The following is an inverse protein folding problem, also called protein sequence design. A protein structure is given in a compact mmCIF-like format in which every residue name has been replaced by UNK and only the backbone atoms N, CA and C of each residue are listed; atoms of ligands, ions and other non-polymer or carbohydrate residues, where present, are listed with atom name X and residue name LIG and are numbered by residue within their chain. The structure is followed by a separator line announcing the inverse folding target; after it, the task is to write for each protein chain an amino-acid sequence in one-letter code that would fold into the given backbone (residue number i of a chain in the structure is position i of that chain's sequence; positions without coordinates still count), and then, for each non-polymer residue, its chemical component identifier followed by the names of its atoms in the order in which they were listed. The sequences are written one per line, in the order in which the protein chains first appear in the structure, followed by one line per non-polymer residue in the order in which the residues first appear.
data_IF_254191339183
#
_entry.id   IF_254191339183
#
_cell.length_a   1.000
_cell.length_b   1.000
_cell.length_c   1.000
_cell.angle_alpha   90.00
_cell.angle_beta   90.00
_cell.angle_gamma   90.00
#
_symmetry.space_group_name_H-M   'P 1'
#
loop_
_entity.id
_entity.type
_entity.pdbx_description
1 polymer ?
#
# COMPACT_ATOMS: atom_id res chain seq x y z
N UNK A 1 19.78 -40.54 -2.70
CA UNK A 1 20.36 -39.15 -2.45
C UNK A 1 20.07 -37.72 -2.97
N UNK A 2 20.65 -38.09 -4.02
CA UNK A 2 20.28 -36.86 -5.00
C UNK A 2 19.08 -36.68 -5.29
N UNK A 3 18.05 -37.37 -5.34
CA UNK A 3 16.71 -37.18 -5.09
C UNK A 3 15.91 -36.52 -4.11
N UNK A 4 16.15 -37.23 -3.19
CA UNK A 4 15.74 -36.49 -1.61
C UNK A 4 16.63 -35.50 -1.78
N UNK A 5 17.57 -35.01 -1.83
CA UNK A 5 18.16 -33.65 -1.99
C UNK A 5 17.18 -32.20 -2.73
N UNK A 6 16.63 -32.92 -3.81
CA UNK A 6 16.06 -32.02 -4.93
C UNK A 6 15.05 -31.94 -4.35
N UNK A 7 14.43 -33.47 -3.82
CA UNK A 7 13.04 -32.69 -3.35
C UNK A 7 12.95 -31.90 -2.00
N UNK A 8 13.65 -31.73 -1.19
CA UNK A 8 14.13 -30.64 -0.23
C UNK A 8 13.77 -29.65 -0.29
N UNK A 9 14.89 -29.46 -1.80
CA UNK A 9 14.96 -28.12 -1.91
C UNK A 9 13.79 -27.76 -2.92
N UNK A 10 13.00 -28.22 -3.53
CA UNK A 10 11.42 -28.24 -4.07
C UNK A 10 10.77 -27.90 -3.27
N UNK A 11 10.85 -28.73 -2.09
CA UNK A 11 9.78 -28.34 -0.81
C UNK A 11 9.83 -27.48 -0.28
N UNK A 12 11.27 -26.82 -0.07
CA UNK A 12 11.45 -25.45 0.48
C UNK A 12 11.57 -24.31 -0.39
N UNK A 13 11.31 -24.32 -1.57
CA UNK A 13 10.90 -23.45 -2.67
C UNK A 13 9.42 -24.14 -2.95
N UNK A 14 8.93 -24.55 -2.38
CA UNK A 14 7.56 -24.22 -2.34
C UNK A 14 7.09 -23.56 -1.16
N UNK A 15 7.90 -23.81 0.13
CA UNK A 15 6.92 -23.37 1.50
C UNK A 15 7.57 -21.51 1.33
N UNK A 16 8.64 -21.17 0.29
CA UNK A 16 8.75 -19.98 0.08
C UNK A 16 7.97 -19.43 -1.24
N UNK A 17 6.48 -19.04 -0.74
CA UNK A 17 5.52 -18.48 -1.65
C UNK A 17 6.29 -17.12 -2.16
N UNK A 18 5.77 -17.08 -3.56
CA UNK A 18 6.31 -15.70 -3.99
C UNK A 18 4.54 -14.93 -3.90
N UNK A 19 4.81 -14.52 -3.30
CA UNK A 19 3.61 -13.02 -3.09
C UNK A 19 3.33 -12.41 -3.91
N UNK A 20 4.62 -11.71 -4.57
CA UNK A 20 4.60 -10.55 -5.38
C UNK A 20 3.37 -11.48 -6.77
N UNK A 21 4.00 -12.40 -7.36
CA UNK A 21 3.51 -13.10 -7.93
C UNK A 21 2.28 -13.69 -7.80
N UNK A 22 1.71 -13.83 -6.72
CA UNK A 22 0.25 -14.29 -6.45
C UNK A 22 -0.15 -13.30 -6.30
N UNK A 23 -0.02 -11.98 -5.61
CA UNK A 23 -0.75 -10.40 -5.73
C UNK A 23 -0.88 -9.97 -6.89
N UNK A 24 -0.18 -9.78 -7.58
CA UNK A 24 -0.12 -10.14 -9.48
C UNK A 24 -0.93 -10.40 -10.11
N UNK A 25 -1.50 -11.77 -9.87
CA UNK A 25 -2.12 -12.52 -10.49
C UNK A 25 -3.78 -12.57 -10.06
N UNK A 26 -3.42 -11.76 -8.62
CA UNK A 26 -4.83 -11.71 -8.04
C UNK A 26 -5.68 -10.39 -8.20
N UNK A 27 -4.74 -9.64 -8.24
CA UNK A 27 -5.36 -7.74 -9.42
C UNK A 27 -5.50 -8.34 -10.66
N UNK A 28 -4.77 -8.65 -11.53
CA UNK A 28 -4.98 -9.07 -12.80
C UNK A 28 -6.61 -10.24 -12.90
N UNK A 29 -6.92 -10.83 -11.75
CA UNK A 29 -8.50 -11.90 -11.71
C UNK A 29 -9.50 -10.56 -11.89
N UNK A 30 -10.54 -10.92 -12.87
CA UNK A 30 -11.67 -10.52 -13.25
C UNK A 30 -12.85 -10.74 -12.03
N UNK A 31 -12.74 -10.53 -10.67
CA UNK A 31 -13.05 -10.46 -9.72
C UNK A 31 -13.78 -8.95 -9.22
N UNK A 32 -14.85 -9.32 -8.46
CA UNK A 32 -15.92 -7.89 -8.02
C UNK A 32 -14.55 -7.13 -6.63
N UNK A 33 -14.82 -5.71 -6.69
CA UNK A 33 -14.06 -5.22 -5.81
C UNK A 33 -14.00 -5.90 -3.98
N UNK A 34 -15.08 -6.17 -4.02
CA UNK A 34 -15.47 -6.98 -2.39
C UNK A 34 -15.16 -8.44 -2.16
N UNK A 35 -14.60 -9.36 -3.14
CA UNK A 35 -13.87 -10.43 -3.56
C UNK A 35 -12.38 -9.86 -3.66
N UNK A 36 -12.10 -9.26 -4.44
CA UNK A 36 -10.78 -8.76 -4.25
C UNK A 36 -10.07 -8.08 -3.20
N UNK A 37 -10.83 -7.04 -2.01
CA UNK A 37 -10.43 -6.50 -1.09
C UNK A 37 -10.35 -8.04 0.08
N UNK A 38 -11.66 -8.91 -0.11
CA UNK A 38 -11.08 -10.35 0.80
C UNK A 38 -10.00 -10.73 0.69
N UNK A 39 -9.42 -11.08 -0.61
CA UNK A 39 -8.44 -11.85 -1.18
C UNK A 39 -7.07 -11.49 -0.35
N UNK A 40 -7.35 -9.60 -1.08
CA UNK A 40 -6.00 -9.03 -0.67
C UNK A 40 -5.88 -8.60 0.89
N UNK A 41 -6.39 -9.09 1.46
CA UNK A 41 -6.78 -9.15 3.22
C UNK A 41 -6.15 -10.56 4.09
N UNK A 42 -6.16 -11.45 3.08
CA UNK A 42 -5.19 -12.39 3.50
C UNK A 42 -3.69 -12.20 3.90
N UNK A 43 -3.49 -11.10 3.36
CA UNK A 43 -1.35 -10.86 2.87
C UNK A 43 -1.10 -9.74 3.40
N UNK A 44 -0.16 -9.84 4.42
CA UNK A 44 0.26 -8.86 5.35
C UNK A 44 0.60 -7.59 4.49
N UNK A 45 0.71 -6.16 5.08
CA UNK A 45 1.18 -5.05 4.26
C UNK A 45 2.35 -5.10 4.07
N UNK A 46 3.39 -5.70 4.38
CA UNK A 46 4.81 -5.63 4.02
C UNK A 46 5.07 -6.25 2.53
N UNK A 47 3.84 -7.55 2.41
CA UNK A 47 3.75 -8.55 0.90
C UNK A 47 3.22 -7.85 0.32
N UNK A 48 2.03 -6.97 0.20
CA UNK A 48 1.28 -6.21 -0.17
C UNK A 48 2.27 -4.73 -0.94
N UNK A 49 2.94 -4.18 0.33
CA UNK A 49 4.03 -3.31 -0.44
C UNK A 49 5.25 -3.75 -1.66
N UNK A 50 5.70 -5.21 -1.50
CA UNK A 50 6.86 -5.69 -2.18
C UNK A 50 6.43 -5.59 -3.54
N UNK A 51 5.01 -5.63 -3.56
CA UNK A 51 4.39 -5.99 -4.62
C UNK A 51 4.23 -4.97 -6.12
N UNK A 52 3.94 -3.65 -5.07
CA UNK A 52 3.53 -2.58 -5.92
C UNK A 52 4.93 -2.18 -6.88
N UNK A 53 6.22 -2.90 -7.00
CA UNK A 53 6.95 -2.67 -8.37
C UNK A 53 6.40 -3.76 -9.55
N UNK A 54 6.09 -4.55 -9.16
CA UNK A 54 5.55 -5.29 -9.86
C UNK A 54 4.19 -5.00 -10.81
N UNK A 55 3.15 -4.40 -9.64
CA UNK A 55 2.10 -3.99 -10.52
C UNK A 55 2.04 -2.44 -11.12
N UNK A 56 0.93 -2.88 -12.10
CA UNK A 56 0.64 -1.55 -13.01
C UNK A 56 -0.13 -0.22 -12.45
N UNK A 57 0.25 0.80 -12.74
CA UNK A 57 0.10 1.90 -11.88
C UNK A 57 -1.82 1.43 -11.64
N UNK A 58 -2.38 1.09 -13.29
CA UNK A 58 -4.11 1.34 -12.86
C UNK A 58 -4.38 -0.06 -12.27
N UNK A 59 -3.45 -1.12 -11.93
CA UNK A 59 -3.62 -2.58 -10.81
C UNK A 59 -3.31 -1.79 -9.59
N UNK A 60 -2.26 -0.54 -8.98
CA UNK A 60 -1.96 0.08 -8.18
C UNK A 60 -3.18 0.89 -7.58
N UNK A 61 -4.17 1.77 -8.76
CA UNK A 61 -4.68 2.46 -8.25
C UNK A 61 -6.41 2.19 -7.94
N UNK A 62 -6.42 0.39 -8.68
CA UNK A 62 -7.48 -0.71 -8.37
C UNK A 62 -7.42 -0.71 -6.42
N UNK A 63 -6.25 -0.76 -6.28
CA UNK A 63 -5.36 -1.32 -4.59
C UNK A 63 -6.26 -0.35 -3.99
N UNK A 64 -5.64 1.19 -4.14
CA UNK A 64 -6.06 2.27 -3.57
C UNK A 64 -7.70 2.28 -3.04
N UNK A 65 -8.53 2.14 -4.20
CA UNK A 65 -10.06 2.17 -4.17
C UNK A 65 -10.31 1.06 -3.52
N UNK A 66 -9.99 -0.33 -3.46
CA UNK A 66 -10.18 -1.56 -2.18
C UNK A 66 -9.93 -0.81 -0.88
N UNK A 67 -8.96 -0.45 -0.56
CA UNK A 67 -8.33 -0.50 0.50
C UNK A 67 -8.35 0.96 1.28
N UNK A 68 -8.71 0.85 2.58
CA UNK A 68 -9.15 2.00 3.14
C UNK A 68 -7.91 2.37 3.77
N UNK A 69 -7.80 3.70 4.39
CA UNK A 69 -6.60 4.84 4.33
C UNK A 69 -5.63 4.08 5.80
N UNK A 70 -6.27 3.32 6.56
CA UNK A 70 -5.73 2.44 7.94
C UNK A 70 -4.69 1.80 7.30
N UNK A 71 -5.25 0.52 6.31
CA UNK A 71 -4.45 -0.29 5.51
C UNK A 71 -3.37 0.36 4.82
N UNK A 72 -3.75 1.43 3.96
CA UNK A 72 -3.18 2.07 2.95
C UNK A 72 -1.66 2.55 3.94
N UNK A 73 -1.74 3.06 5.09
CA UNK A 73 -0.68 3.47 5.47
C UNK A 73 -0.09 2.89 6.27
N UNK A 74 -0.32 1.62 6.55
CA UNK A 74 0.21 0.38 6.81
C UNK A 74 1.43 0.10 5.99
N UNK A 75 0.82 0.15 4.77
CA UNK A 75 1.53 -0.58 3.62
C UNK A 75 2.55 0.48 3.06
N UNK A 76 2.28 1.64 3.35
CA UNK A 76 3.32 2.67 3.19
C UNK A 76 4.43 3.11 4.10
N UNK A 77 4.11 2.35 5.39
CA UNK A 77 5.49 2.17 6.18
C UNK A 77 6.62 1.12 5.50
N UNK A 78 5.93 0.12 5.06
CA UNK A 78 6.78 -0.80 4.16
C UNK A 78 7.35 -0.46 2.80
N UNK A 79 7.03 0.44 2.31
CA UNK A 79 7.48 0.99 0.84
C UNK A 79 8.79 2.33 0.97
N UNK A 80 9.91 1.47 -0.27
CA UNK A 80 10.91 2.25 0.00
C UNK A 80 11.04 3.71 -0.37
N UNK A 81 10.08 4.04 -1.59
CA UNK A 81 10.14 5.04 -2.20
C UNK A 81 8.69 4.88 -2.29
N UNK A 82 8.07 5.75 -0.70
CA UNK A 82 6.30 5.87 -0.66
C UNK A 82 6.26 6.81 -1.53
N UNK A 83 7.19 8.14 -2.07
CA UNK A 83 6.40 9.94 -1.77
C UNK A 83 6.02 9.22 -3.79
N UNK A 84 6.81 8.23 -4.33
CA UNK A 84 6.58 8.36 -5.66
C UNK A 84 5.15 7.63 -5.69
N UNK A 85 4.41 6.68 -5.15
CA UNK A 85 3.15 5.62 -5.01
C UNK A 85 2.74 6.78 -3.87
N UNK A 86 2.86 7.46 -3.64
CA UNK A 86 2.19 8.61 -2.85
C UNK A 86 1.18 9.63 -4.05
N UNK A 87 2.20 10.23 -4.60
CA UNK A 87 1.42 10.85 -5.75
C UNK A 87 0.45 10.33 -6.56
N UNK A 88 0.24 9.01 -6.57
CA UNK A 88 -1.21 7.78 -7.22
C UNK A 88 -1.99 8.45 -6.82
N UNK A 89 -2.05 8.89 -5.58
CA UNK A 89 -3.10 8.91 -4.54
C UNK A 89 -4.20 10.35 -5.18
N UNK A 90 -5.07 10.28 -4.87
CA UNK A 90 -5.82 11.74 -4.91
C UNK A 90 -5.78 12.53 -3.48
N UNK A 91 -5.95 13.74 -3.21
CA UNK A 91 -5.38 14.55 -2.85
C UNK A 91 -6.13 14.41 -1.36
N UNK A 92 -7.59 14.00 -1.20
CA UNK A 92 -8.66 12.95 -0.17
C UNK A 92 -8.11 12.26 0.39
N UNK A 93 -7.88 11.05 -0.17
CA UNK A 93 -6.74 9.90 -0.46
C UNK A 93 -5.58 10.07 0.50
N UNK A 94 -4.48 10.87 0.44
CA UNK A 94 -3.34 11.43 0.92
C UNK A 94 -4.15 12.18 2.39
N UNK A 95 -4.65 12.98 2.31
CA UNK A 95 -4.96 13.51 3.49
C UNK A 95 -5.44 12.25 4.96
N UNK A 96 -6.41 11.23 4.30
CA UNK A 96 -6.96 10.50 5.16
C UNK A 96 -5.53 9.51 5.54
N UNK A 97 -4.24 8.79 4.56
CA UNK A 97 -3.72 7.88 4.35
C UNK A 97 -2.70 8.63 5.75
N UNK A 98 -2.66 10.07 5.42
CA UNK A 98 -1.29 10.91 6.02
C UNK A 98 -2.06 10.97 7.84
N UNK A 99 -3.30 11.25 7.98
CA UNK A 99 -3.94 11.08 9.09
C UNK A 99 -4.12 10.02 10.05
N UNK A 100 -3.08 8.81 9.26
CA UNK A 100 -3.59 7.10 9.55
C UNK A 100 -1.93 7.06 9.90
N UNK A 101 -1.13 7.73 9.74
CA UNK A 101 -0.17 7.42 9.93
C UNK A 101 0.66 8.13 11.06
N UNK A 102 1.55 7.58 12.10
CA UNK A 102 2.63 8.06 12.91
C UNK A 102 3.21 9.53 12.62
N UNK A 103 3.16 10.59 13.41
CA UNK A 103 3.52 11.47 13.26
C UNK A 103 4.64 11.53 12.57
N UNK A 104 5.94 10.83 13.10
CA UNK A 104 6.94 10.77 12.67
C UNK A 104 7.46 10.40 11.20
N UNK A 105 6.50 9.76 11.24
CA UNK A 105 6.49 8.48 9.31
C UNK A 105 6.04 9.83 8.58
N UNK A 106 4.58 10.35 8.94
CA UNK A 106 3.96 11.46 8.28
C UNK A 106 4.61 12.66 7.91
N UNK A 107 5.74 12.97 8.57
CA UNK A 107 6.30 14.03 8.68
C UNK A 107 7.42 13.96 7.86
N UNK A 108 8.31 12.51 7.89
CA UNK A 108 9.14 12.72 6.88
C UNK A 108 8.31 12.24 5.41
N UNK A 109 7.45 11.82 5.14
CA UNK A 109 7.02 11.50 3.92
C UNK A 109 6.81 13.03 3.38
N UNK A 110 6.27 14.06 4.13
CA UNK A 110 5.91 15.08 3.54
C UNK A 110 7.12 16.00 3.17
N UNK A 111 7.97 15.63 3.81
CA UNK A 111 9.31 16.49 3.26
C UNK A 111 10.08 16.01 2.27
N UNK A 112 9.42 14.54 1.49
CA UNK A 112 10.04 14.11 0.11
C UNK A 112 9.44 14.95 -0.75
N UNK A 113 8.06 16.04 -0.40
CA UNK A 113 7.21 16.21 -0.99
C UNK A 113 7.50 17.38 -2.07
N UNK A 114 6.89 18.19 -2.81
CA UNK A 114 7.65 19.33 -3.22
C UNK A 114 6.98 20.37 -2.26
N UNK A 115 7.66 21.44 -2.26
CA UNK A 115 7.13 22.51 -1.19
C UNK A 115 5.39 22.86 -1.81
N UNK A 116 4.87 23.21 -2.48
CA UNK A 116 3.66 23.69 -2.63
C UNK A 116 2.78 22.52 -2.32
N UNK A 117 2.84 21.24 -2.78
CA UNK A 117 2.06 19.96 -2.78
C UNK A 117 1.96 19.99 -1.00
N UNK A 118 3.03 19.83 -0.34
CA UNK A 118 3.43 19.63 1.08
C UNK A 118 2.79 21.22 1.87
N UNK A 119 2.66 22.26 1.31
CA UNK A 119 1.47 23.22 2.19
C UNK A 119 0.11 23.11 2.00
N UNK A 120 -0.29 22.43 0.82
CA UNK A 120 -1.63 22.41 0.30
C UNK A 120 -2.21 20.92 1.31
N UNK A 121 -1.43 20.39 1.68
CA UNK A 121 -1.82 18.88 2.16
C UNK A 121 -1.61 19.63 4.02
N UNK A 122 -0.70 19.96 4.05
CA UNK A 122 -1.05 20.84 5.66
C UNK A 122 -2.27 21.20 6.00
N UNK A 123 -2.82 22.52 5.30
CA UNK A 123 -3.58 23.26 5.09
C UNK A 123 -4.92 22.27 5.19
N UNK A 124 -4.86 21.35 4.67
CA UNK A 124 -6.10 20.74 4.10
C UNK A 124 -6.27 19.84 5.53
N UNK A 125 -5.46 19.02 6.16
CA UNK A 125 -5.30 18.28 7.09
C UNK A 125 -5.93 19.36 8.80
N UNK A 126 -5.43 20.52 8.72
CA UNK A 126 -5.89 21.93 9.39
C UNK A 126 -7.17 21.92 9.32
N UNK A 127 -7.72 21.73 8.27
CA UNK A 127 -8.89 22.14 8.60
C UNK A 127 -9.52 21.38 8.67
N UNK A 128 -9.81 20.27 8.20
CA UNK A 128 -10.75 18.74 8.83
C UNK A 128 -10.59 18.47 10.11
N UNK A 129 -9.37 19.19 10.65
CA UNK A 129 -9.33 18.80 12.17
C UNK A 129 -9.85 20.03 13.34
N UNK A 130 -10.01 21.26 12.34
CA UNK A 130 -10.68 22.36 12.93
C UNK A 130 -12.36 22.23 12.79
N UNK A 131 -12.87 21.33 11.70
CA UNK A 131 -14.12 20.80 11.47
C UNK A 131 -14.48 19.90 12.47
N UNK A 132 -13.64 18.97 12.59
CA UNK A 132 -14.00 17.95 13.86
C UNK A 132 -13.97 18.69 15.09
N UNK A 133 -13.44 19.70 15.15
CA UNK A 133 -13.34 20.52 16.68
C UNK A 133 -14.67 21.17 16.87
N UNK A 134 -15.23 21.81 15.59
CA UNK A 134 -16.68 22.31 15.55
C UNK A 134 -17.49 21.80 15.71
N UNK A 135 -17.55 20.36 15.37
CA UNK A 135 -19.01 19.24 15.49
C UNK A 135 -18.89 18.94 17.11
#
# INVERSE_FOLDING_TARGET
MEKMNENETKDVAVQVRDYQTELEQIMRSNVSPRVLKDRISDYHENDIASSFEVLTRDERERLYRILDAEQLSDIFEYLDNAEIYFEELNARKKVEVLSCMEVDQAAALLKRLAKPERNMLIDLIDNESKRDIAM
#
